data_IF_567485644425
#
_entry.id   IF_567485644425
#
_cell.length_a   1.000
_cell.length_b   1.000
_cell.length_c   1.000
_cell.angle_alpha   90.00
_cell.angle_beta   90.00
_cell.angle_gamma   90.00
#
_symmetry.space_group_name_H-M   'P 1'
#
loop_
_entity.id
_entity.type
_entity.pdbx_description
1 polymer ?
#
# COMPACT_ATOMS: atom_id res chain seq x y z
N UNK A 1 -5.11 18.69 -7.59
CA UNK A 1 -5.17 17.45 -7.17
C UNK A 1 -4.43 16.56 -6.88
N UNK A 2 -3.72 16.80 -5.29
CA UNK A 2 -2.48 16.02 -4.85
C UNK A 2 -3.31 14.48 -5.62
N UNK A 3 -1.71 13.67 -5.84
CA UNK A 3 -1.89 12.02 -7.11
C UNK A 3 -1.74 10.95 -5.34
N UNK A 4 -2.39 11.56 -4.80
CA UNK A 4 -2.33 10.57 -3.52
C UNK A 4 -3.31 9.35 -3.19
N UNK A 5 -2.68 8.40 -2.79
CA UNK A 5 -3.54 7.19 -2.08
C UNK A 5 -3.19 7.16 -0.56
N UNK A 6 -3.82 6.66 0.08
CA UNK A 6 -3.90 6.24 1.17
C UNK A 6 -4.68 5.30 2.04
N UNK A 7 -3.82 3.92 2.72
CA UNK A 7 -4.57 3.04 3.35
C UNK A 7 -4.75 3.13 4.48
N UNK A 8 -5.82 3.43 5.31
CA UNK A 8 -5.72 3.21 6.82
C UNK A 8 -5.34 2.14 7.18
N UNK A 9 -5.65 0.91 6.85
CA UNK A 9 -5.36 -0.33 7.68
C UNK A 9 -3.93 -1.00 7.87
N UNK A 10 -3.32 -0.30 6.97
CA UNK A 10 -1.94 -0.45 6.67
C UNK A 10 -0.96 0.73 7.17
N UNK A 11 -1.21 2.13 7.58
CA UNK A 11 -0.94 3.13 7.21
C UNK A 11 0.05 3.33 6.11
N UNK A 12 -0.64 2.75 5.08
CA UNK A 12 0.54 3.19 3.65
C UNK A 12 0.16 4.36 2.65
N UNK A 13 1.02 4.89 2.61
CA UNK A 13 0.67 6.60 2.00
C UNK A 13 1.70 6.75 0.69
N UNK A 14 0.94 6.78 -0.81
CA UNK A 14 1.73 7.04 -2.12
C UNK A 14 1.32 8.03 -2.59
N UNK A 15 2.22 8.69 -3.81
CA UNK A 15 1.81 9.63 -4.51
C UNK A 15 1.67 9.44 -5.88
N UNK A 16 1.13 8.05 -5.80
CA UNK A 16 0.66 7.24 -7.58
C UNK A 16 -0.78 6.71 -7.92
N UNK A 17 -1.57 8.02 -7.50
CA UNK A 17 -3.16 7.25 -7.87
C UNK A 17 -3.42 7.15 -9.35
N UNK A 18 -3.02 8.23 -9.88
CA UNK A 18 -3.47 8.08 -11.09
C UNK A 18 -2.68 7.07 -11.98
N UNK A 19 -1.57 5.92 -11.64
CA UNK A 19 -0.93 5.03 -12.38
C UNK A 19 -2.26 4.27 -11.73
N UNK A 20 -2.37 3.78 -10.04
CA UNK A 20 -3.57 2.62 -9.83
C UNK A 20 -4.59 2.66 -10.36
N UNK A 21 -5.54 4.07 -10.75
CA UNK A 21 -6.56 4.30 -11.69
C UNK A 21 -6.85 4.00 -13.04
N UNK A 22 -5.33 4.14 -13.59
CA UNK A 22 -4.94 3.42 -14.92
C UNK A 22 -4.53 1.86 -15.15
N UNK A 23 -4.76 1.34 -13.60
CA UNK A 23 -4.42 -0.01 -13.71
C UNK A 23 -3.35 -1.03 -13.58
N UNK A 24 -2.25 -0.19 -13.07
CA UNK A 24 -0.75 -0.10 -12.47
C UNK A 24 -0.99 -0.26 -10.60
N UNK A 25 -1.53 -1.76 -10.66
CA UNK A 25 -1.94 -2.01 -8.67
C UNK A 25 -0.41 -2.66 -8.82
N UNK A 26 0.33 -3.48 -9.49
CA UNK A 26 1.19 -4.40 -8.97
C UNK A 26 2.44 -3.36 -7.61
N UNK A 27 2.47 -2.07 -7.88
CA UNK A 27 3.17 -1.91 -6.56
C UNK A 27 1.86 -1.17 -5.03
N UNK A 28 0.72 -1.44 -5.45
CA UNK A 28 0.05 -1.49 -4.32
C UNK A 28 0.12 -2.29 -3.78
N UNK A 29 -0.03 -3.42 -4.59
CA UNK A 29 -0.07 -4.92 -4.20
C UNK A 29 0.77 -5.39 -3.55
N UNK A 30 1.99 -5.08 -3.53
CA UNK A 30 3.50 -5.31 -3.02
C UNK A 30 3.76 -4.29 -1.79
N UNK A 31 3.09 -3.32 -1.83
CA UNK A 31 2.98 -2.28 -0.42
C UNK A 31 2.11 -3.03 0.88
N UNK A 32 1.19 -3.37 0.39
CA UNK A 32 0.05 -3.98 1.10
C UNK A 32 0.49 -5.92 1.29
N UNK A 33 1.08 -6.56 0.67
CA UNK A 33 2.04 -7.56 0.82
C UNK A 33 3.25 -7.63 1.99
N UNK A 34 4.45 -6.31 2.09
CA UNK A 34 4.63 -6.17 2.97
C UNK A 34 4.38 -5.57 4.00
N UNK A 35 3.51 -4.74 3.97
CA UNK A 35 2.95 -4.55 5.27
C UNK A 35 1.98 -5.61 5.94
N UNK A 36 0.96 -6.56 5.13
CA UNK A 36 0.59 -7.63 5.62
C UNK A 36 1.84 -8.77 6.53
N UNK A 37 3.49 -8.81 5.63
CA UNK A 37 4.07 -9.76 6.51
C UNK A 37 4.69 -9.12 7.67
N UNK A 38 5.13 -7.55 7.60
CA UNK A 38 5.58 -6.69 8.94
C UNK A 38 4.12 -7.34 10.23
N UNK A 39 3.53 -6.65 10.07
CA UNK A 39 1.86 -7.26 10.83
C UNK A 39 2.19 -8.42 11.44
N UNK A 40 2.38 -9.90 10.32
CA UNK A 40 2.46 -10.72 11.09
C UNK A 40 3.79 -11.36 11.75
N UNK A 41 4.67 -10.73 11.26
CA UNK A 41 6.08 -10.72 12.17
C UNK A 41 6.04 -9.80 13.45
N UNK A 42 5.59 -8.87 13.58
CA UNK A 42 5.47 -8.08 14.64
C UNK A 42 4.12 -8.91 15.94
N UNK A 43 3.48 -9.58 15.45
CA UNK A 43 2.60 -10.60 15.81
C UNK A 43 2.81 -11.63 16.58
N UNK A 44 4.14 -12.16 16.41
CA UNK A 44 5.05 -13.40 16.65
C UNK A 44 5.85 -13.18 17.65
N UNK A 45 5.88 -11.91 18.00
CA UNK A 45 7.24 -11.88 18.95
C UNK A 45 6.63 -11.17 20.47
#
# INVERSE_FOLDING_TARGET
PENRLSDHRVNYKANNLDAVLNGELDEVVQALLDADRAAKLSSTN
#
